data_IF_904676121398
#
_entry.id   IF_904676121398
#
_cell.length_a   1.000
_cell.length_b   1.000
_cell.length_c   1.000
_cell.angle_alpha   90.00
_cell.angle_beta   90.00
_cell.angle_gamma   90.00
#
_symmetry.space_group_name_H-M   'P 1'
#
loop_
_entity.id
_entity.type
_entity.pdbx_description
1 polymer ?
#
# COMPACT_ATOMS: atom_id res chain seq x y z
N UNK A 1 -12.60 -4.84 1.82
CA UNK A 1 -11.43 -4.95 1.42
C UNK A 1 -10.53 -4.09 0.79
N UNK A 2 -9.38 -3.69 1.15
CA UNK A 2 -8.65 -2.47 -0.22
C UNK A 2 -7.47 -3.73 -0.49
N UNK A 3 -7.17 -3.38 -1.53
CA UNK A 3 -6.59 -4.28 -3.03
C UNK A 3 -5.68 -3.74 -3.23
N UNK A 4 -5.01 -2.51 -2.51
CA UNK A 4 -3.69 -1.66 -2.92
C UNK A 4 -2.76 -2.26 -2.30
N UNK A 5 -2.57 -2.89 -1.62
CA UNK A 5 -1.47 -3.69 -0.80
C UNK A 5 -1.38 -5.03 -1.67
N UNK A 6 -1.94 -5.62 -2.58
CA UNK A 6 -2.09 -6.25 -3.60
C UNK A 6 -1.65 -5.90 -4.98
N UNK A 7 -1.33 -4.83 -5.37
CA UNK A 7 -0.57 -4.10 -6.71
C UNK A 7 -2.08 -4.10 -7.67
N UNK A 8 -3.32 -4.37 -7.41
CA UNK A 8 -4.45 -4.18 -8.12
C UNK A 8 -4.93 -2.88 -8.24
N UNK A 9 -5.22 -2.60 -9.68
CA UNK A 9 -5.25 -1.53 -10.19
C UNK A 9 -6.67 -0.82 -9.57
N UNK A 10 -7.54 -1.48 -8.99
CA UNK A 10 -8.71 -1.17 -8.72
C UNK A 10 -8.61 -1.37 -7.02
N UNK A 11 -9.12 -0.25 -6.13
CA UNK A 11 -8.68 -0.19 -4.53
C UNK A 11 -9.59 -0.96 -3.44
N UNK A 12 -10.93 -1.56 -3.89
CA UNK A 12 -12.03 -1.76 -3.27
C UNK A 12 -12.72 -2.56 -3.68
N UNK A 13 -13.56 -3.68 -2.48
CA UNK A 13 -14.38 -4.50 -2.59
C UNK A 13 -15.09 -4.34 -1.58
N UNK A 14 -16.46 -4.58 -1.82
CA UNK A 14 -17.51 -4.20 -0.98
C UNK A 14 -18.33 -5.59 -0.61
N UNK A 15 -18.21 -6.02 0.80
CA UNK A 15 -19.22 -7.53 0.83
C UNK A 15 -20.05 -6.79 1.83
N UNK A 16 -21.76 -6.57 1.54
CA UNK A 16 -22.40 -6.43 2.28
C UNK A 16 -23.70 -7.39 3.17
N UNK A 17 -23.81 -7.31 3.99
CA UNK A 17 -24.91 -8.46 4.86
C UNK A 17 -26.24 -8.55 3.98
N UNK A 18 -26.71 -9.57 4.24
CA UNK A 18 -28.08 -9.95 3.79
C UNK A 18 -29.30 -9.02 3.27
N UNK A 19 -29.40 -7.78 4.80
CA UNK A 19 -30.36 -6.90 4.53
C UNK A 19 -30.25 -5.51 3.96
N UNK A 20 -28.74 -5.50 3.22
CA UNK A 20 -29.12 -4.35 2.48
C UNK A 20 -28.32 -4.64 0.67
N UNK A 21 -29.45 -4.54 -0.44
CA UNK A 21 -28.95 -4.69 -1.74
C UNK A 21 -28.02 -3.48 -2.55
N UNK A 22 -26.18 -4.04 -2.32
CA UNK A 22 -24.83 -3.59 -2.92
C UNK A 22 -25.21 -3.73 -4.17
N UNK A 23 -25.77 -4.35 -4.94
CA UNK A 23 -25.95 -3.68 -6.35
C UNK A 23 -27.26 -2.93 -6.36
N UNK A 24 -27.72 -2.95 -5.88
CA UNK A 24 -29.08 -1.19 -6.12
C UNK A 24 -28.38 -0.27 -5.71
N UNK A 25 -27.33 -0.30 -4.90
CA UNK A 25 -26.94 0.88 -3.91
C UNK A 25 -25.68 1.35 -5.27
N UNK A 26 -25.00 0.16 -5.61
CA UNK A 26 -23.55 0.54 -6.74
C UNK A 26 -24.03 0.99 -7.93
N UNK A 27 -25.38 0.36 -8.36
CA UNK A 27 -25.94 1.20 -9.44
C UNK A 27 -26.52 2.53 -9.31
N UNK A 28 -26.87 2.82 -8.52
CA UNK A 28 -27.48 4.21 -8.24
C UNK A 28 -26.56 5.13 -7.93
N UNK A 29 -25.01 4.88 -7.52
CA UNK A 29 -23.96 5.63 -7.37
C UNK A 29 -23.21 5.40 -8.82
N UNK A 30 -23.78 4.86 -10.09
CA UNK A 30 -22.96 5.20 -11.26
C UNK A 30 -22.03 3.80 -11.64
N UNK A 31 -21.74 3.31 -10.21
CA UNK A 31 -20.58 1.83 -10.07
C UNK A 31 -21.00 0.61 -10.93
N UNK A 32 -21.87 0.73 -11.89
CA UNK A 32 -22.49 -0.11 -13.02
C UNK A 32 -21.39 -0.51 -14.44
N UNK A 33 -20.25 -0.65 -13.87
CA UNK A 33 -19.12 -0.76 -15.01
C UNK A 33 -19.56 -1.92 -16.02
N UNK A 34 -19.00 -2.02 -16.68
CA UNK A 34 -19.52 -2.93 -18.08
C UNK A 34 -17.75 -4.22 -18.06
N UNK A 35 -16.92 -3.59 -18.01
CA UNK A 35 -15.58 -4.13 -18.26
C UNK A 35 -15.35 -4.81 -17.05
N UNK A 36 -15.57 -4.22 -15.79
CA UNK A 36 -15.42 -5.03 -14.63
C UNK A 36 -14.30 -6.18 -14.32
N UNK A 37 -14.78 -7.46 -15.07
CA UNK A 37 -14.24 -8.73 -15.48
C UNK A 37 -12.80 -8.93 -15.60
N UNK A 38 -12.41 -7.78 -16.07
CA UNK A 38 -10.79 -8.04 -16.57
C UNK A 38 -10.09 -7.18 -15.01
N UNK A 39 -10.51 -6.34 -14.39
CA UNK A 39 -10.71 -6.25 -12.90
C UNK A 39 -10.83 -6.79 -12.27
N UNK A 40 -11.65 -7.57 -12.00
CA UNK A 40 -11.84 -8.87 -10.91
C UNK A 40 -10.88 -9.74 -11.36
N UNK A 41 -10.72 -10.42 -12.70
CA UNK A 41 -9.66 -11.57 -12.60
C UNK A 41 -8.28 -11.12 -12.19
N UNK A 42 -8.19 -9.64 -12.60
CA UNK A 42 -6.75 -9.27 -11.46
C UNK A 42 -6.72 -9.29 -10.32
N UNK A 43 -7.89 -8.78 -9.28
CA UNK A 43 -7.65 -8.96 -8.06
C UNK A 43 -7.65 -10.25 -7.77
N UNK A 44 -8.41 -11.10 -8.11
CA UNK A 44 -8.42 -12.60 -7.84
C UNK A 44 -6.98 -13.57 -7.64
N UNK A 45 -6.21 -13.00 -8.68
CA UNK A 45 -5.16 -13.42 -8.68
C UNK A 45 -4.18 -12.79 -7.84
N UNK A 46 -4.17 -11.97 -7.53
CA UNK A 46 -3.33 -10.91 -6.67
C UNK A 46 -3.89 -11.34 -5.40
N UNK A 47 -4.71 -11.86 -5.13
CA UNK A 47 -4.91 -12.03 -3.74
C UNK A 47 -4.87 -13.84 -3.08
N UNK A 48 -4.14 -13.98 -4.26
CA UNK A 48 -3.84 -15.64 -3.83
C UNK A 48 -2.38 -15.38 -4.09
N UNK A 49 -1.88 -14.76 -5.26
CA UNK A 49 -0.32 -14.72 -4.99
C UNK A 49 0.01 -13.73 -3.87
N UNK A 50 -0.42 -12.33 -4.28
CA UNK A 50 0.26 -11.48 -3.15
C UNK A 50 -0.20 -11.46 -1.63
N UNK A 51 -1.00 -11.89 -1.02
CA UNK A 51 -0.91 -12.21 0.20
C UNK A 51 -0.14 -12.87 0.89
N UNK A 52 1.03 -13.43 0.49
CA UNK A 52 1.84 -14.10 1.13
C UNK A 52 2.71 -12.83 0.72
N UNK A 53 2.88 -12.12 -0.16
CA UNK A 53 4.50 -11.16 -0.04
C UNK A 53 3.53 -10.31 0.77
N UNK A 54 2.97 -9.96 1.55
CA UNK A 54 2.71 -8.62 2.77
C UNK A 54 3.58 -9.16 4.06
N UNK A 55 3.70 -10.14 4.52
CA UNK A 55 5.07 -10.64 5.06
C UNK A 55 6.19 -10.23 5.52
N UNK A 56 6.79 -10.42 3.58
CA UNK A 56 8.38 -9.86 3.55
C UNK A 56 7.63 -8.14 2.73
N UNK A 57 7.03 -7.69 2.77
CA UNK A 57 6.73 -6.52 2.69
C UNK A 57 7.27 -5.59 4.30
N UNK A 58 6.37 -6.19 5.49
CA UNK A 58 6.49 -5.83 6.29
C UNK A 58 8.04 -5.93 6.77
N UNK A 59 8.79 -6.84 6.78
CA UNK A 59 10.27 -7.27 6.93
C UNK A 59 10.82 -6.37 6.53
N UNK A 60 10.69 -5.56 4.92
CA UNK A 60 11.60 -4.52 4.15
C UNK A 60 11.12 -3.17 5.04
N UNK A 61 9.99 -2.88 5.35
CA UNK A 61 9.73 -2.05 5.68
C UNK A 61 10.46 -1.71 6.58
N UNK A 62 10.57 -2.65 8.13
CA UNK A 62 11.92 -2.73 9.39
C UNK A 62 12.82 -2.61 8.99
N UNK A 63 13.92 -3.39 7.77
CA UNK A 63 14.78 -2.86 7.52
C UNK A 63 15.27 -1.32 6.88
N UNK A 64 14.05 -0.73 6.20
CA UNK A 64 14.21 0.65 5.77
C UNK A 64 14.24 0.91 6.90
N UNK A 65 13.60 1.38 7.69
CA UNK A 65 13.51 1.99 8.82
C UNK A 65 14.80 2.03 9.55
N UNK A 66 15.67 1.09 9.85
CA UNK A 66 16.87 0.62 10.23
C UNK A 66 17.54 1.50 9.55
N UNK A 67 17.52 1.23 8.04
CA UNK A 67 18.67 2.28 7.47
C UNK A 67 18.44 3.62 7.27
N UNK A 68 17.35 4.30 7.57
CA UNK A 68 16.99 5.99 7.13
C UNK A 68 17.32 6.02 8.64
N UNK A 69 17.64 5.61 9.98
CA UNK A 69 17.39 5.79 11.58
C UNK A 69 19.40 5.66 11.96
N UNK A 70 20.26 5.82 10.43
CA UNK A 70 21.30 5.84 10.28
C UNK A 70 21.50 6.61 9.93
N UNK A 71 20.71 7.49 8.99
CA UNK A 71 21.07 9.07 8.62
C UNK A 71 20.48 9.88 10.14
N UNK A 72 21.85 10.81 10.17
CA UNK A 72 21.83 11.36 11.60
C UNK A 72 20.32 12.48 11.99
N UNK A 73 19.86 13.02 10.57
CA UNK A 73 19.32 13.63 10.31
C UNK A 73 17.89 13.32 9.93
N UNK A 74 17.53 12.55 9.81
CA UNK A 74 16.32 11.14 10.17
C UNK A 74 16.11 10.62 11.22
N UNK A 75 14.97 10.82 12.18
CA UNK A 75 14.59 9.83 13.26
C UNK A 75 13.21 8.93 12.82
N UNK A 76 13.51 7.89 12.74
CA UNK A 76 12.07 7.05 12.42
C UNK A 76 12.12 6.23 13.63
N UNK A 77 10.74 6.13 14.33
CA UNK A 77 10.40 5.62 15.30
C UNK A 77 10.08 3.65 14.74
N UNK A 78 11.15 3.06 14.91
CA UNK A 78 10.89 1.64 14.33
C UNK A 78 9.84 1.22 15.02
N UNK A 79 9.86 0.64 16.35
CA UNK A 79 8.70 0.45 17.21
C UNK A 79 7.45 0.81 16.66
N UNK A 80 7.15 2.27 15.79
CA UNK A 80 5.44 2.33 15.40
C UNK A 80 5.52 1.57 13.81
N UNK A 81 6.67 1.24 13.64
CA UNK A 81 6.51 0.55 11.53
C UNK A 81 5.90 -1.06 11.77
N UNK A 82 4.41 -1.10 12.06
CA UNK A 82 4.00 -2.58 12.20
C UNK A 82 3.68 -2.97 10.92
N UNK A 83 3.69 -2.33 9.70
CA UNK A 83 3.39 -2.90 8.38
C UNK A 83 4.05 -2.44 7.26
N UNK A 84 3.61 -1.94 6.24
CA UNK A 84 4.80 -1.67 4.95
C UNK A 84 4.27 -0.39 4.54
N UNK A 85 4.20 0.72 5.61
CA UNK A 85 4.34 2.40 5.80
C UNK A 85 5.40 2.62 6.71
N UNK A 86 5.86 3.54 6.32
CA UNK A 86 6.81 4.02 7.20
C UNK A 86 6.90 5.50 7.39
N UNK A 87 6.51 6.31 8.56
CA UNK A 87 5.72 7.51 8.84
C UNK A 87 7.21 8.53 8.92
N UNK A 88 7.45 9.36 7.83
CA UNK A 88 8.78 10.46 8.71
C UNK A 88 8.08 11.06 8.65
N UNK A 89 8.48 12.24 9.82
CA UNK A 89 8.23 13.46 10.39
C UNK A 89 8.86 14.52 9.38
N UNK A 90 7.82 15.45 9.19
CA UNK A 90 8.06 16.61 8.10
C UNK A 90 9.80 17.26 8.17
N UNK A 91 10.58 17.46 7.43
CA UNK A 91 11.59 18.33 8.25
C UNK A 91 11.27 19.88 8.04
N UNK A 92 11.06 20.56 9.08
CA UNK A 92 11.30 22.05 9.38
C UNK A 92 12.59 22.16 8.66
N UNK A 93 12.35 22.36 7.63
CA UNK A 93 13.68 22.92 6.62
C UNK A 93 14.09 24.39 7.36
N UNK A 94 15.11 24.58 8.02
CA UNK A 94 16.21 25.61 7.82
C UNK A 94 17.26 24.42 7.25
N UNK A 95 18.02 24.64 5.59
CA UNK A 95 19.17 24.36 5.41
C UNK A 95 19.28 23.81 4.74
N UNK A 96 19.47 23.34 3.45
CA UNK A 96 19.50 23.37 2.12
C UNK A 96 20.06 21.65 2.26
N UNK A 97 19.46 20.80 2.00
CA UNK A 97 20.13 19.40 1.52
C UNK A 97 18.88 18.53 0.02
N UNK A 98 20.32 18.99 -0.84
CA UNK A 98 19.53 18.22 -1.93
C UNK A 98 19.40 16.78 -1.99
N UNK A 99 17.70 16.14 -1.78
CA UNK A 99 17.61 14.81 -2.14
C UNK A 99 18.47 14.48 -2.92
N UNK A 100 19.67 14.09 -3.29
CA UNK A 100 20.19 12.99 -4.00
C UNK A 100 19.03 11.95 -4.24
N UNK A 101 18.18 11.34 -4.67
CA UNK A 101 17.41 10.81 -5.24
C UNK A 101 18.33 9.19 -4.51
N UNK A 102 17.36 9.06 -3.51
CA UNK A 102 17.87 7.72 -2.70
C UNK A 102 17.12 6.73 -4.08
N UNK A 103 18.28 6.10 -4.09
CA UNK A 103 18.05 4.60 -5.33
C UNK A 103 17.98 3.91 -5.09
N UNK A 104 16.19 3.51 -4.96
CA UNK A 104 15.85 2.14 -4.34
C UNK A 104 16.14 1.54 -5.64
N UNK A 105 17.02 0.88 -5.87
CA UNK A 105 17.79 0.23 -6.65
C UNK A 105 18.31 -1.30 -5.97
N UNK A 106 17.36 -1.80 -5.04
CA UNK A 106 17.38 -2.59 -4.06
C UNK A 106 16.08 -3.33 -3.80
N UNK A 107 15.24 -3.82 -4.97
CA UNK A 107 14.55 -4.54 -4.96
C UNK A 107 14.23 -5.34 -6.00
N UNK A 108 14.53 -5.54 -6.41
CA UNK A 108 14.07 -6.00 -7.96
C UNK A 108 15.05 -7.86 -7.62
N UNK A 109 14.14 -9.00 -7.72
CA UNK A 109 14.78 -10.16 -8.19
C UNK A 109 15.47 -10.37 -9.70
#
# INVERSE_FOLDING_TARGET
MTLQALGVPVDRLVQAADSVSPRRLRKNLGGGMRHVGILCAVALVALHENVANLDTDHKRAKILAEGLNQIKELRVDIDTVETNIIKLPPRTCCGSLRLDFIKMELLKP
#
